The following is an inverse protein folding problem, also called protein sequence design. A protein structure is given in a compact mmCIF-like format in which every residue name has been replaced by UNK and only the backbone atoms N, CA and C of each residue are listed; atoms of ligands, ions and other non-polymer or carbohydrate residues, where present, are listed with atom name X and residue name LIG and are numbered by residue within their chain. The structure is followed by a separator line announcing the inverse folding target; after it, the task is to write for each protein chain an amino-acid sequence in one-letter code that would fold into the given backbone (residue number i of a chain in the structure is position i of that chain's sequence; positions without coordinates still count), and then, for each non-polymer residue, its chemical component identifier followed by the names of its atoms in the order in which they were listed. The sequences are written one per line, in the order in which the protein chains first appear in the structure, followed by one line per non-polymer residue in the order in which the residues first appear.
data_IF_015395602292
#
_entry.id   IF_015395602292
#
_cell.length_a   1.000
_cell.length_b   1.000
_cell.length_c   1.000
_cell.angle_alpha   90.00
_cell.angle_beta   90.00
_cell.angle_gamma   90.00
#
_symmetry.space_group_name_H-M   'P 1'
#
loop_
_entity.id
_entity.type
_entity.pdbx_description
1 polymer ?
#
# COMPACT_ATOMS: atom_id res chain seq x y z
N UNK A 1 -15.33 5.86 9.64
CA UNK A 1 -15.29 4.33 9.71
C UNK A 1 -16.19 4.18 11.21
N UNK A 2 -17.26 3.75 10.79
CA UNK A 2 -18.60 3.54 11.80
C UNK A 2 -18.22 2.48 12.21
N UNK A 3 -17.84 2.81 14.06
CA UNK A 3 -17.43 2.05 14.78
C UNK A 3 -18.35 0.56 15.32
N UNK A 4 -19.57 0.48 14.74
CA UNK A 4 -20.86 -0.51 14.52
C UNK A 4 -19.87 -2.05 14.11
N UNK A 5 -18.95 -1.67 13.29
CA UNK A 5 -18.61 -2.74 11.86
C UNK A 5 -17.37 -3.68 12.46
N UNK A 6 -16.61 -2.45 13.23
CA UNK A 6 -15.44 -3.57 14.21
C UNK A 6 -15.80 -4.59 14.76
N UNK A 7 -16.73 -4.84 15.35
CA UNK A 7 -17.08 -6.26 16.36
C UNK A 7 -17.95 -7.05 15.11
N UNK A 8 -18.31 -6.80 13.97
CA UNK A 8 -18.07 -7.72 12.87
C UNK A 8 -17.36 -8.28 12.66
N UNK A 9 -16.39 -7.52 12.43
CA UNK A 9 -15.17 -8.04 11.91
C UNK A 9 -14.08 -8.93 12.96
N UNK A 10 -14.01 -9.07 13.53
CA UNK A 10 -13.79 -9.96 14.84
C UNK A 10 -14.11 -11.43 14.83
N UNK A 11 -13.24 -12.56 14.22
CA UNK A 11 -13.81 -13.77 14.35
C UNK A 11 -12.58 -14.60 15.42
N UNK A 12 -13.32 -15.40 16.12
CA UNK A 12 -11.82 -16.21 16.55
C UNK A 12 -11.69 -17.60 15.93
N UNK A 13 -10.07 -17.51 15.98
CA UNK A 13 -9.62 -18.85 15.30
C UNK A 13 -10.45 -20.02 15.32
N UNK A 14 -10.93 -20.24 16.03
CA UNK A 14 -12.15 -21.40 16.38
C UNK A 14 -13.02 -21.63 15.27
N UNK A 15 -13.74 -20.56 14.63
CA UNK A 15 -14.87 -20.33 14.15
C UNK A 15 -13.85 -20.73 12.40
N UNK A 16 -12.61 -20.43 12.78
CA UNK A 16 -12.32 -21.05 11.34
C UNK A 16 -12.66 -22.39 11.05
N UNK A 17 -12.02 -22.63 12.03
CA UNK A 17 -11.29 -24.29 12.09
C UNK A 17 -12.86 -24.95 11.83
N UNK A 18 -13.82 -25.13 13.13
CA UNK A 18 -14.99 -25.24 12.39
C UNK A 18 -15.89 -25.44 11.67
N UNK A 19 -15.25 -24.87 10.34
CA UNK A 19 -16.05 -24.54 9.22
C UNK A 19 -16.74 -23.46 8.47
N UNK A 20 -15.84 -22.30 9.72
CA UNK A 20 -16.44 -20.76 9.43
C UNK A 20 -15.71 -20.24 8.30
N UNK A 21 -14.07 -20.92 7.66
CA UNK A 21 -13.82 -20.11 6.93
C UNK A 21 -14.29 -19.80 5.43
N UNK A 22 -14.95 -20.49 5.15
CA UNK A 22 -15.96 -19.59 4.02
C UNK A 22 -16.61 -18.75 4.24
N UNK A 23 -17.40 -19.28 5.28
CA UNK A 23 -18.31 -17.47 5.35
C UNK A 23 -17.62 -16.50 6.05
N UNK A 24 -16.72 -16.70 6.86
CA UNK A 24 -15.73 -15.35 6.86
C UNK A 24 -14.92 -14.46 5.55
N UNK A 25 -14.41 -15.71 4.97
CA UNK A 25 -14.09 -15.14 3.29
C UNK A 25 -15.14 -14.52 2.67
N UNK A 26 -16.29 -14.79 3.02
CA UNK A 26 -17.04 -14.47 1.81
C UNK A 26 -17.76 -13.14 2.35
N UNK A 27 -18.04 -12.90 3.99
CA UNK A 27 -18.13 -11.51 4.56
C UNK A 27 -16.75 -10.68 4.49
N UNK A 28 -15.77 -10.69 4.18
CA UNK A 28 -14.82 -10.11 3.89
C UNK A 28 -14.81 -9.06 2.84
N UNK A 29 -15.17 -7.81 2.54
CA UNK A 29 -15.22 -6.82 1.45
C UNK A 29 -14.13 -5.94 1.99
N UNK A 30 -14.16 -4.92 0.33
CA UNK A 30 -13.34 -3.27 0.54
C UNK A 30 -14.00 -2.74 1.48
N UNK A 31 -12.76 -2.14 2.42
CA UNK A 31 -13.34 -1.46 4.17
C UNK A 31 -13.51 -2.03 5.07
N UNK A 32 -13.91 -3.79 4.94
CA UNK A 32 -14.58 -4.24 5.45
C UNK A 32 -13.74 -5.98 5.85
N UNK A 33 -12.24 -5.54 6.42
CA UNK A 33 -11.54 -6.41 7.32
C UNK A 33 -12.39 -7.59 8.14
N UNK A 34 -11.48 -9.25 7.95
CA UNK A 34 -11.86 -9.72 9.03
C UNK A 34 -10.49 -9.96 10.15
N UNK A 35 -10.93 -9.34 11.23
CA UNK A 35 -9.71 -9.97 12.35
C UNK A 35 -9.72 -10.85 13.02
N UNK A 36 -8.86 -11.91 12.96
CA UNK A 36 -8.85 -13.35 13.28
C UNK A 36 -7.81 -13.01 14.43
N UNK A 37 -9.00 -13.57 16.01
CA UNK A 37 -8.33 -13.75 17.39
C UNK A 37 -7.78 -15.10 17.76
N UNK A 38 -6.90 -15.19 18.33
CA UNK A 38 -6.45 -16.35 18.61
C UNK A 38 -6.12 -16.28 20.36
N UNK A 39 -6.68 -16.97 21.50
CA UNK A 39 -6.50 -16.68 22.96
C UNK A 39 -6.73 -15.31 23.00
N UNK A 40 -7.91 -14.39 22.74
CA UNK A 40 -8.18 -12.82 22.90
C UNK A 40 -7.23 -12.18 22.56
N UNK A 41 -6.08 -12.36 21.39
CA UNK A 41 -5.38 -11.57 21.16
C UNK A 41 -5.12 -11.75 19.54
N UNK A 42 -5.07 -10.58 18.59
CA UNK A 42 -5.31 -10.40 17.04
C UNK A 42 -4.17 -11.24 16.60
N UNK A 43 -4.39 -11.90 15.65
CA UNK A 43 -3.29 -13.20 15.42
C UNK A 43 -3.04 -12.81 13.54
N UNK A 44 -4.09 -12.31 12.51
CA UNK A 44 -4.64 -12.01 11.69
C UNK A 44 -5.19 -11.03 10.71
N UNK A 45 -5.45 -10.72 10.10
CA UNK A 45 -6.18 -9.73 9.35
C UNK A 45 -6.64 -10.60 8.08
N UNK A 46 -7.72 -10.42 7.00
CA UNK A 46 -7.79 -10.78 6.13
C UNK A 46 -8.39 -9.59 5.26
N UNK A 47 -7.95 -9.41 4.30
CA UNK A 47 -8.54 -8.26 3.85
C UNK A 47 -9.09 -8.73 2.28
N UNK A 48 -9.88 -8.19 1.30
CA UNK A 48 -9.83 -8.30 -0.45
C UNK A 48 -8.36 -7.84 -0.76
N UNK A 49 -7.99 -8.60 -1.83
CA UNK A 49 -6.62 -8.39 -2.77
C UNK A 49 -6.63 -7.02 -3.41
N UNK A 50 -7.85 -6.32 -3.75
CA UNK A 50 -7.30 -5.17 -3.97
C UNK A 50 -7.36 -4.04 -2.55
N UNK A 51 -7.78 -4.30 -1.31
CA UNK A 51 -7.06 -3.04 -0.10
C UNK A 51 -5.84 -4.12 -0.16
N UNK A 52 -5.65 -4.84 -0.21
CA UNK A 52 -4.38 -5.43 -0.12
C UNK A 52 -3.05 -4.62 -0.53
N UNK A 53 -3.83 -4.04 -2.44
CA UNK A 53 -2.89 -3.79 -3.17
C UNK A 53 -2.53 -2.14 -2.98
N UNK A 54 -4.37 -1.68 -2.82
CA UNK A 54 -3.80 -0.13 -2.32
C UNK A 54 -3.35 0.14 -1.04
N UNK A 55 -2.90 -0.63 -0.02
CA UNK A 55 -2.58 -0.54 1.36
C UNK A 55 -0.66 -0.74 0.84
N UNK A 56 -0.91 -1.35 -0.27
CA UNK A 56 0.88 -1.16 -0.62
C UNK A 56 1.31 0.08 -1.49
N UNK A 57 0.10 0.42 -2.49
CA UNK A 57 0.35 1.85 -3.04
C UNK A 57 0.43 2.89 -2.35
N UNK A 58 -0.11 3.26 -1.19
CA UNK A 58 -0.11 4.21 -0.39
C UNK A 58 1.40 3.60 0.20
N UNK A 59 1.69 2.73 0.68
CA UNK A 59 2.54 2.85 1.50
C UNK A 59 4.08 3.57 1.05
N UNK A 60 4.03 2.89 -0.52
CA UNK A 60 5.22 3.62 -1.51
C UNK A 60 4.90 5.02 -1.75
N UNK A 61 3.76 5.00 -1.70
CA UNK A 61 3.58 6.71 -2.33
C UNK A 61 3.85 7.87 -1.02
N UNK A 62 3.85 6.86 0.41
CA UNK A 62 4.17 7.56 1.83
C UNK A 62 5.95 7.50 1.85
N UNK A 63 6.31 6.47 1.23
CA UNK A 63 8.05 6.64 0.89
C UNK A 63 8.31 7.55 0.24
N UNK A 64 8.13 7.82 -0.96
CA UNK A 64 7.97 8.51 -2.06
C UNK A 64 7.49 10.02 -1.39
N UNK A 65 6.74 10.27 -0.63
CA UNK A 65 6.31 12.00 -0.17
C UNK A 65 7.41 12.06 0.90
N UNK A 66 7.57 10.95 1.75
CA UNK A 66 9.08 11.67 2.78
C UNK A 66 10.08 11.71 2.07
N UNK A 67 10.61 10.88 1.13
CA UNK A 67 11.77 11.20 0.82
C UNK A 67 11.88 12.47 -0.29
N UNK A 68 10.42 13.17 -0.58
CA UNK A 68 10.55 14.73 -1.37
C UNK A 68 10.27 15.79 -0.41
N UNK A 69 9.71 15.52 0.69
CA UNK A 69 9.47 15.84 1.69
C UNK A 69 11.16 16.31 2.51
N UNK A 70 11.70 15.21 2.62
CA UNK A 70 13.62 15.01 2.89
C UNK A 70 14.61 16.61 2.46
N UNK A 71 14.21 15.89 0.43
CA UNK A 71 14.69 16.93 -0.22
C UNK A 71 14.40 18.92 -0.84
N UNK A 72 13.11 18.74 0.12
CA UNK A 72 13.03 20.27 0.21
C UNK A 72 13.12 20.60 1.45
N UNK A 73 13.34 20.09 2.39
CA UNK A 73 13.58 20.24 3.71
C UNK A 73 15.45 20.51 3.64
N UNK A 74 16.30 19.91 2.96
CA UNK A 74 17.50 20.05 2.75
C UNK A 74 18.04 20.53 1.29
N UNK A 75 17.07 21.36 0.75
CA UNK A 75 17.04 22.14 -0.60
C UNK A 75 18.30 22.84 -0.21
N UNK A 76 19.51 22.57 -1.08
CA UNK A 76 20.50 24.00 -1.30
C UNK A 76 20.33 25.28 -2.20
N UNK A 77 19.32 24.98 -2.65
CA UNK A 77 18.95 26.25 -3.97
C UNK A 77 19.79 25.39 -5.23
N UNK A 78 20.66 25.10 -5.17
CA UNK A 78 21.42 24.27 -6.61
C UNK A 78 20.45 23.75 -7.37
N UNK A 79 20.71 24.13 -8.86
CA UNK A 79 19.85 23.72 -9.98
C UNK A 79 21.49 23.70 -10.75
N UNK A 80 20.61 22.08 -11.37
CA UNK A 80 21.92 21.74 -12.84
C UNK A 80 21.06 21.79 -14.02
N UNK A 81 21.52 22.27 -15.04
CA UNK A 81 21.21 22.16 -16.27
C UNK A 81 21.25 20.06 -16.44
N UNK A 82 20.65 19.77 -17.99
CA UNK A 82 20.63 18.40 -18.04
C UNK A 82 22.65 17.98 -18.48
N UNK A 83 22.89 19.34 -18.96
CA UNK A 83 24.43 18.76 -19.17
C UNK A 83 25.66 18.63 -18.41
N UNK A 84 25.06 19.13 -16.65
CA UNK A 84 25.45 19.42 -15.56
C UNK A 84 25.42 18.10 -14.56
N UNK A 85 24.14 17.72 -14.91
CA UNK A 85 23.21 16.65 -13.98
C UNK A 85 23.88 15.18 -14.99
N UNK A 86 24.01 15.06 -16.24
CA UNK A 86 24.04 13.76 -16.68
C UNK A 86 25.59 13.89 -17.73
N UNK A 87 25.86 15.13 -17.66
CA UNK A 87 27.42 14.96 -18.86
C UNK A 87 26.75 15.49 -20.14
N UNK A 88 27.86 16.16 -20.88
CA UNK A 88 27.77 16.86 -22.16
C UNK A 88 27.36 16.40 -23.21
N UNK A 89 28.58 14.61 -22.89
CA UNK A 89 28.02 13.69 -24.05
C UNK A 89 27.04 12.56 -23.87
N UNK A 90 26.48 13.02 -22.53
CA UNK A 90 25.00 12.20 -22.32
C UNK A 90 23.67 12.09 -23.57
N UNK A 91 23.70 10.61 -23.75
CA UNK A 91 22.55 10.29 -25.09
C UNK A 91 22.42 9.31 -24.41
N UNK A 92 20.36 9.77 -24.52
CA UNK A 92 19.53 8.93 -23.56
C UNK A 92 19.68 7.76 -24.72
N UNK A 93 19.84 6.64 -23.81
CA UNK A 93 19.02 5.40 -24.68
C UNK A 93 18.13 5.25 -25.46
N UNK A 94 17.62 5.54 -26.41
CA UNK A 94 16.32 4.61 -27.10
C UNK A 94 16.33 3.61 -26.65
N UNK A 95 15.84 3.35 -25.67
CA UNK A 95 14.89 2.03 -25.34
C UNK A 95 13.23 1.85 -26.03
N UNK A 96 13.25 2.72 -27.03
CA UNK A 96 12.01 2.60 -27.29
C UNK A 96 10.86 2.98 -26.48
N UNK A 97 10.76 3.37 -25.27
CA UNK A 97 9.90 3.88 -24.69
C UNK A 97 9.15 5.14 -25.47
N UNK A 98 7.84 4.86 -25.59
CA UNK A 98 6.87 6.06 -26.22
C UNK A 98 5.99 6.23 -24.89
N UNK A 99 6.14 7.34 -24.39
CA UNK A 99 5.21 7.77 -23.44
C UNK A 99 3.88 7.80 -23.65
N UNK A 100 3.07 6.62 -23.17
CA UNK A 100 1.60 6.97 -23.33
C UNK A 100 0.59 8.17 -22.25
N UNK A 101 1.08 9.50 -22.78
CA UNK A 101 0.20 10.47 -22.59
C UNK A 101 -0.63 10.76 -22.58
N UNK A 102 -2.06 10.56 -21.80
CA UNK A 102 -3.07 10.89 -22.23
C UNK A 102 -3.89 12.34 -22.17
#
# INVERSE_FOLDING_TARGET
MKTSHLLDSIVPISTLNHGGASRTINAVKNDQPAIIMRNNKPAAVIITPEDYTRLLEIAEDYELHMLAKDRVEHDNGKRYTMDEAFGEDYRPVDDGYEPEFE
#
